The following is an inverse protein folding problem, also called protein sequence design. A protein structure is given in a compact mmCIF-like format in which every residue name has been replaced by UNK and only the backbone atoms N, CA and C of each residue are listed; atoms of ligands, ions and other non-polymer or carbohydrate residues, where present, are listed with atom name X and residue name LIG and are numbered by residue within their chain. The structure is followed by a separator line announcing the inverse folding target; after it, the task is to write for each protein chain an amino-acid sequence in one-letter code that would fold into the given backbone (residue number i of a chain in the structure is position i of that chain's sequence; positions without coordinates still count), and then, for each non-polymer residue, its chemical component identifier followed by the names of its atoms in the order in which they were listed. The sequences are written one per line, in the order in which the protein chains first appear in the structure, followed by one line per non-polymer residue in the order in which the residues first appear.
data_IF_597618280431
#
_entry.id   IF_597618280431
#
_cell.length_a   1.000
_cell.length_b   1.000
_cell.length_c   1.000
_cell.angle_alpha   90.00
_cell.angle_beta   90.00
_cell.angle_gamma   90.00
#
_symmetry.space_group_name_H-M   'P 1'
#
loop_
_entity.id
_entity.type
_entity.pdbx_description
1 polymer ?
#
# COMPACT_ATOMS: atom_id res chain seq x y z
N UNK A 1 3.21 -5.02 27.40
CA UNK A 1 3.79 -4.84 26.44
C UNK A 1 3.90 -2.86 26.01
N UNK A 2 4.98 -2.81 25.69
CA UNK A 2 4.78 -0.85 25.73
C UNK A 2 5.33 -0.87 24.27
N UNK A 3 4.99 0.22 22.88
CA UNK A 3 5.88 -0.30 21.56
C UNK A 3 5.89 1.91 21.39
N UNK A 4 6.59 1.64 20.51
CA UNK A 4 7.02 2.85 20.63
C UNK A 4 7.05 3.13 18.59
N UNK A 5 6.19 4.23 18.51
CA UNK A 5 6.15 4.65 16.76
C UNK A 5 6.40 6.10 16.52
N UNK A 6 7.01 5.97 15.65
CA UNK A 6 7.39 7.73 15.18
C UNK A 6 6.43 8.66 14.01
N UNK A 7 5.18 7.92 13.78
CA UNK A 7 4.11 8.72 12.88
C UNK A 7 2.93 8.27 12.71
N UNK A 8 2.07 9.28 12.65
CA UNK A 8 0.65 8.70 12.76
C UNK A 8 0.12 7.86 11.60
N UNK A 9 0.25 7.59 10.64
CA UNK A 9 -0.10 6.29 10.10
C UNK A 9 0.45 5.20 9.77
N UNK A 10 1.71 4.87 10.65
CA UNK A 10 2.10 3.85 11.47
C UNK A 10 1.72 3.04 12.12
N UNK A 11 1.92 1.73 12.04
CA UNK A 11 1.67 0.42 12.75
C UNK A 11 2.96 -0.16 13.57
N UNK A 12 2.95 -0.52 14.45
CA UNK A 12 4.16 -1.57 14.84
C UNK A 12 3.40 -2.96 15.11
N UNK A 13 3.99 -4.05 14.47
CA UNK A 13 3.53 -5.37 14.57
C UNK A 13 4.97 -6.01 15.97
N UNK A 14 4.44 -6.63 16.93
CA UNK A 14 5.13 -7.65 17.43
C UNK A 14 4.50 -8.93 18.31
N UNK A 15 5.28 -10.09 17.86
CA UNK A 15 4.89 -11.35 18.53
C UNK A 15 5.28 -12.38 18.39
N UNK A 16 5.49 -13.75 18.91
CA UNK A 16 5.95 -14.47 19.08
C UNK A 16 6.18 -14.98 17.27
N UNK A 17 7.10 -15.49 17.14
CA UNK A 17 7.96 -16.43 15.79
C UNK A 17 6.79 -17.16 15.29
N UNK A 18 6.75 -17.63 14.24
CA UNK A 18 5.99 -18.48 13.75
C UNK A 18 6.60 -20.07 14.01
N UNK A 19 8.13 -20.08 13.88
CA UNK A 19 8.73 -20.96 14.51
C UNK A 19 9.50 -20.59 15.47
N UNK A 20 9.96 -22.20 16.06
CA UNK A 20 10.16 -22.26 17.48
C UNK A 20 11.82 -22.31 17.56
N UNK A 21 12.68 -22.21 16.35
CA UNK A 21 13.73 -22.52 15.73
C UNK A 21 14.82 -20.97 15.34
N UNK A 22 13.69 -19.94 14.45
CA UNK A 22 14.41 -18.45 14.02
C UNK A 22 13.42 -17.67 14.35
N UNK A 23 13.48 -16.39 14.10
CA UNK A 23 12.27 -15.54 13.60
C UNK A 23 11.87 -15.53 12.27
N UNK A 24 10.48 -16.18 12.83
CA UNK A 24 9.91 -16.22 11.24
C UNK A 24 8.24 -15.56 11.12
N UNK A 25 8.18 -14.79 10.19
CA UNK A 25 6.85 -14.08 10.53
C UNK A 25 5.47 -15.00 9.96
N UNK A 26 5.45 -15.89 9.11
CA UNK A 26 4.76 -16.91 8.58
C UNK A 26 4.22 -17.75 10.19
N UNK A 27 3.25 -17.96 10.15
CA UNK A 27 3.02 -18.72 11.31
C UNK A 27 2.96 -17.57 12.99
N UNK A 28 2.89 -16.65 12.71
CA UNK A 28 3.58 -15.91 13.78
C UNK A 28 2.12 -15.44 14.42
N UNK A 29 1.83 -15.63 15.68
CA UNK A 29 0.89 -14.74 16.60
C UNK A 29 1.47 -13.26 16.97
N UNK A 30 0.29 -11.93 16.34
CA UNK A 30 1.61 -10.92 16.62
C UNK A 30 0.38 -9.75 17.33
N UNK A 31 0.62 -8.59 17.82
CA UNK A 31 -0.28 -7.85 18.34
C UNK A 31 0.56 -6.81 17.09
N UNK A 32 -0.79 -5.87 16.13
CA UNK A 32 -0.67 -4.76 15.21
C UNK A 32 -0.89 -3.94 16.49
N UNK A 33 -0.34 -2.89 16.66
CA UNK A 33 -0.79 -1.38 17.49
C UNK A 33 -0.43 -0.22 16.79
N UNK A 34 -1.38 0.80 16.97
CA UNK A 34 -1.37 1.91 15.94
C UNK A 34 -2.34 3.10 16.82
N UNK A 35 -2.14 4.39 16.43
CA UNK A 35 -3.11 5.20 16.47
C UNK A 35 -3.92 5.77 15.59
N UNK A 36 -5.02 5.99 15.87
CA UNK A 36 -5.72 6.78 14.77
C UNK A 36 -6.60 8.00 15.26
N UNK A 37 -5.87 9.22 14.90
CA UNK A 37 -6.31 10.34 15.78
C UNK A 37 -5.86 10.38 17.54
N UNK A 38 -6.49 9.83 18.35
CA UNK A 38 -6.29 10.43 19.74
C UNK A 38 -6.23 8.68 20.53
N UNK A 39 -7.19 7.76 19.48
CA UNK A 39 -7.60 6.57 19.76
C UNK A 39 -6.66 5.51 19.80
N UNK A 40 -6.02 5.00 20.68
CA UNK A 40 -4.77 3.52 20.16
C UNK A 40 -5.88 2.57 20.10
N UNK A 41 -4.87 1.54 19.12
CA UNK A 41 -5.47 -0.12 19.00
C UNK A 41 -4.05 -0.77 18.83
N UNK A 42 -4.79 -1.93 20.12
CA UNK A 42 -3.33 -3.17 19.86
C UNK A 42 -4.16 -4.56 19.85
N UNK A 43 -4.07 -5.08 18.65
CA UNK A 43 -5.20 -5.71 18.04
C UNK A 43 -4.56 -7.33 17.85
N UNK A 44 -5.13 -8.17 17.96
CA UNK A 44 -4.33 -9.67 17.74
C UNK A 44 -4.74 -10.05 16.17
N UNK A 45 -3.87 -10.54 16.07
CA UNK A 45 -3.51 -10.75 14.24
C UNK A 45 -2.56 -12.29 14.36
N UNK A 46 -3.17 -13.18 13.86
CA UNK A 46 -2.29 -14.31 12.97
C UNK A 46 -1.97 -13.98 11.77
N UNK A 47 -1.32 -14.33 11.54
CA UNK A 47 -0.37 -14.61 9.87
C UNK A 47 0.16 -15.95 9.58
N UNK A 48 -0.81 -16.05 8.72
CA UNK A 48 -0.99 -17.39 7.73
C UNK A 48 -0.13 -17.27 6.65
N UNK A 49 0.61 -16.27 5.75
CA UNK A 49 0.83 -15.85 4.07
C UNK A 49 1.40 -14.68 4.45
N UNK A 50 2.21 -14.14 3.38
CA UNK A 50 2.92 -12.87 3.39
C UNK A 50 2.19 -11.85 2.16
N UNK A 51 0.94 -11.43 2.99
CA UNK A 51 0.18 -11.23 2.31
C UNK A 51 -0.76 -10.07 3.16
N UNK A 52 -1.88 -9.09 2.75
CA UNK A 52 -2.60 -8.92 3.57
C UNK A 52 -3.97 -10.13 3.60
N UNK A 53 -4.76 -9.46 4.73
CA UNK A 53 -6.02 -10.55 4.78
C UNK A 53 -6.61 -10.51 3.72
N UNK A 54 -6.78 -11.74 2.75
CA UNK A 54 -7.47 -11.91 1.65
C UNK A 54 -8.04 -13.26 1.63
N UNK A 55 -9.73 -13.67 0.96
CA UNK A 55 -10.03 -14.47 1.23
C UNK A 55 -9.22 -15.17 0.12
N UNK A 56 -8.75 -16.80 0.59
CA UNK A 56 -8.37 -17.85 -0.59
C UNK A 56 -9.95 -19.04 -0.50
N UNK A 57 -10.47 -19.27 -1.58
CA UNK A 57 -11.55 -19.87 -1.61
C UNK A 57 -12.61 -19.76 -0.43
N UNK A 58 -13.01 -18.99 0.13
CA UNK A 58 -13.79 -18.70 1.23
C UNK A 58 -13.53 -18.63 3.00
N UNK A 59 -11.75 -18.91 2.49
CA UNK A 59 -10.82 -18.77 3.86
C UNK A 59 -9.99 -17.70 3.87
N UNK A 60 -9.63 -17.24 5.53
CA UNK A 60 -9.12 -15.68 5.14
C UNK A 60 -7.48 -16.53 5.43
N UNK A 61 -6.69 -15.91 4.41
CA UNK A 61 -4.97 -15.76 4.83
C UNK A 61 -4.31 -14.79 4.80
N UNK A 62 -3.18 -14.82 4.69
CA UNK A 62 -2.38 -13.91 5.29
C UNK A 62 -2.12 -13.15 6.42
N UNK A 63 -2.05 -11.81 6.69
CA UNK A 63 -2.25 -11.29 8.05
C UNK A 63 -3.43 -10.50 8.98
N UNK A 64 -4.02 -11.48 9.18
CA UNK A 64 -5.12 -11.76 9.86
C UNK A 64 -6.00 -10.68 10.88
N UNK A 65 -7.00 -10.29 11.32
CA UNK A 65 -7.33 -9.82 12.45
C UNK A 65 -7.63 -11.78 13.07
N UNK A 66 -7.43 -11.85 14.21
CA UNK A 66 -7.89 -13.46 14.90
C UNK A 66 -9.83 -13.52 14.90
N UNK A 67 -10.19 -12.59 14.93
CA UNK A 67 -11.66 -12.57 14.70
C UNK A 67 -12.24 -13.41 13.50
N UNK A 68 -11.14 -13.05 12.49
CA UNK A 68 -11.69 -13.61 11.58
C UNK A 68 -10.97 -14.79 10.54
N UNK A 69 -10.58 -15.22 11.75
CA UNK A 69 -9.92 -16.95 11.53
C UNK A 69 -11.22 -17.60 12.90
N UNK A 70 -11.68 -17.26 12.59
CA UNK A 70 -12.97 -17.71 14.49
C UNK A 70 -12.25 -17.93 15.76
N UNK A 71 -10.99 -16.71 16.02
CA UNK A 71 -10.59 -16.56 17.35
C UNK A 71 -11.18 -15.46 17.86
N UNK A 72 -11.03 -15.13 18.71
CA UNK A 72 -10.84 -14.02 19.90
C UNK A 72 -9.91 -12.42 19.68
N UNK A 73 -10.28 -11.38 20.10
CA UNK A 73 -9.31 -10.32 20.26
C UNK A 73 -8.45 -10.09 21.43
N UNK A 74 -7.34 -11.46 21.84
CA UNK A 74 -7.08 -11.45 23.44
C UNK A 74 -6.09 -10.73 23.91
N UNK A 75 -5.96 -9.29 22.96
CA UNK A 75 -5.19 -8.33 23.35
C UNK A 75 -6.47 -6.88 24.08
N UNK A 76 -5.58 -6.51 25.35
CA UNK A 76 -6.50 -5.35 25.74
C UNK A 76 -5.32 -3.71 25.96
N UNK A 77 -6.07 -3.13 25.51
CA UNK A 77 -5.46 -1.97 25.87
C UNK A 77 -5.42 -1.01 26.96
N UNK A 78 -3.69 -0.49 27.22
CA UNK A 78 -4.20 0.00 28.86
C UNK A 78 -4.22 1.43 28.24
N UNK A 79 -3.22 1.99 27.73
CA UNK A 79 -2.62 3.23 27.43
C UNK A 79 -2.20 3.21 25.90
N UNK A 80 -2.62 4.83 25.56
CA UNK A 80 -1.92 5.01 24.55
C UNK A 80 -1.89 6.54 24.32
N UNK A 81 -0.79 6.79 24.11
CA UNK A 81 0.05 8.52 24.87
C UNK A 81 0.53 8.74 23.31
N UNK A 82 0.52 9.95 22.75
CA UNK A 82 2.07 10.32 21.58
C UNK A 82 2.56 11.99 22.85
N UNK A 83 3.88 11.53 22.90
CA UNK A 83 4.88 12.68 23.08
C UNK A 83 6.33 12.93 22.58
N UNK A 84 6.18 13.99 21.95
CA UNK A 84 7.52 13.94 21.84
C UNK A 84 8.04 13.66 20.31
N UNK A 85 6.57 13.35 19.63
CA UNK A 85 6.21 12.52 18.09
C UNK A 85 6.13 11.01 17.98
N UNK A 86 6.56 10.63 19.35
CA UNK A 86 6.59 9.28 19.77
C UNK A 86 4.74 8.71 20.10
N UNK A 87 4.29 8.29 19.56
CA UNK A 87 3.05 7.19 20.10
C UNK A 87 3.85 5.96 20.76
N UNK A 88 3.58 5.95 22.07
CA UNK A 88 3.41 5.03 22.78
C UNK A 88 2.04 4.39 23.64
N UNK A 89 1.90 3.10 23.18
CA UNK A 89 0.88 1.95 23.08
C UNK A 89 1.37 0.59 24.44
N UNK A 90 0.96 1.03 25.50
CA UNK A 90 0.57 -0.16 26.24
C UNK A 90 -0.35 -0.94 26.26
N UNK A 91 -0.46 -2.48 25.99
CA UNK A 91 -1.43 -3.31 26.37
C UNK A 91 -0.93 -4.58 27.12
N UNK A 92 -1.99 -5.09 28.10
CA UNK A 92 -1.73 -6.44 28.37
C UNK A 92 -2.47 -7.64 27.81
N UNK A 93 -1.80 -8.57 27.27
CA UNK A 93 -2.69 -10.12 27.02
C UNK A 93 -2.63 -11.16 27.99
N UNK A 94 -2.97 -12.16 27.76
CA UNK A 94 -2.85 -13.39 28.79
C UNK A 94 -1.73 -14.44 28.36
N UNK A 95 -1.16 -14.81 28.99
CA UNK A 95 0.41 -15.75 28.82
C UNK A 95 -0.59 -16.79 27.91
N UNK A 96 -1.43 -17.51 28.19
CA UNK A 96 -2.05 -18.59 27.72
C UNK A 96 -3.59 -18.31 27.64
N UNK A 97 -3.68 -18.33 25.77
CA UNK A 97 -5.10 -18.16 25.98
C UNK A 97 -5.85 -19.01 25.39
N UNK A 98 -7.15 -18.69 26.02
CA UNK A 98 -7.99 -19.57 25.13
C UNK A 98 -8.01 -19.75 23.88
N UNK A 99 -7.96 -18.95 23.10
CA UNK A 99 -7.81 -18.82 21.63
C UNK A 99 -6.89 -20.29 21.17
N UNK A 100 -7.12 -20.89 20.02
CA UNK A 100 -6.34 -22.38 19.74
C UNK A 100 -5.27 -21.59 18.77
N UNK A 101 -5.81 -20.53 18.30
CA UNK A 101 -5.06 -19.56 16.89
C UNK A 101 -3.41 -19.18 17.68
N UNK A 102 -4.11 -18.68 19.56
CA UNK A 102 -2.57 -18.19 19.74
C UNK A 102 -1.51 -18.89 20.31
N UNK A 103 -0.27 -18.66 20.16
CA UNK A 103 0.80 -19.40 20.63
C UNK A 103 1.18 -18.83 22.62
N UNK A 104 1.42 -19.93 23.05
CA UNK A 104 1.67 -19.75 24.33
C UNK A 104 3.02 -18.96 24.45
N UNK A 105 2.81 -17.89 25.46
CA UNK A 105 3.74 -17.12 25.83
C UNK A 105 5.02 -17.35 27.07
N UNK A 106 5.74 -18.69 26.87
CA UNK A 106 6.86 -19.11 27.60
C UNK A 106 7.24 -18.31 28.66
N UNK A 107 7.05 -18.52 29.73
CA UNK A 107 8.08 -17.44 31.02
C UNK A 107 8.90 -17.90 31.54
N UNK A 108 9.46 -19.37 31.10
CA UNK A 108 10.21 -20.11 30.98
C UNK A 108 11.46 -20.47 29.84
N UNK A 109 13.00 -19.73 29.73
CA UNK A 109 13.22 -20.27 28.17
C UNK A 109 13.10 -18.93 27.81
N UNK A 110 13.97 -19.35 26.09
CA UNK A 110 14.27 -18.15 25.06
C UNK A 110 13.05 -18.78 24.29
N UNK A 111 12.27 -17.56 23.91
CA UNK A 111 11.31 -17.22 22.90
C UNK A 111 11.70 -16.55 21.73
N UNK A 112 11.53 -17.14 20.33
CA UNK A 112 11.74 -16.67 18.98
C UNK A 112 10.53 -15.52 18.87
N UNK A 113 10.80 -13.98 18.71
CA UNK A 113 9.89 -13.34 18.00
C UNK A 113 10.30 -12.48 16.88
N UNK A 114 9.00 -11.91 16.80
CA UNK A 114 8.89 -10.94 15.56
C UNK A 114 8.56 -9.66 15.48
N UNK A 115 9.09 -8.89 14.83
CA UNK A 115 8.63 -6.78 14.91
C UNK A 115 8.54 -6.43 13.53
N UNK A 116 7.80 -5.60 13.40
CA UNK A 116 8.25 -4.61 11.92
C UNK A 116 7.10 -3.19 12.31
N UNK A 117 7.95 -2.37 11.54
CA UNK A 117 6.90 -1.19 11.42
C UNK A 117 6.65 -0.89 9.89
N UNK A 118 5.34 -0.36 9.70
CA UNK A 118 4.96 -0.12 8.62
C UNK A 118 3.86 0.93 8.45
N UNK A 119 3.52 0.94 7.18
CA UNK A 119 2.02 1.90 6.96
C UNK A 119 1.22 1.08 7.31
N UNK A 120 -0.10 1.85 7.71
CA UNK A 120 -1.81 1.62 7.32
C UNK A 120 -1.89 2.13 6.17
N UNK A 121 -3.60 1.10 5.49
CA UNK A 121 -4.00 1.36 4.34
C UNK A 121 -5.09 2.50 4.82
N UNK A 122 -5.84 2.85 3.71
CA UNK A 122 -6.67 3.57 4.29
C UNK A 122 -8.35 3.17 5.71
N UNK A 123 -8.02 1.53 4.84
CA UNK A 123 -8.93 0.85 5.77
C UNK A 123 -8.42 0.45 7.36
N UNK A 124 -7.48 1.02 7.78
CA UNK A 124 -6.11 0.94 8.93
C UNK A 124 -5.97 -0.61 9.01
N UNK A 125 -6.03 -1.38 7.85
CA UNK A 125 -4.93 -2.46 7.72
C UNK A 125 -3.34 -2.60 7.76
N UNK A 126 -2.45 -2.96 7.99
CA UNK A 126 -1.57 -3.41 8.45
C UNK A 126 -0.49 -3.90 6.94
N UNK A 127 0.15 -2.74 6.23
CA UNK A 127 0.50 -3.19 4.77
C UNK A 127 1.91 -3.27 4.89
N UNK A 128 2.72 -3.64 3.97
CA UNK A 128 3.91 -3.78 3.73
C UNK A 128 4.75 -3.12 4.63
N UNK A 129 5.89 -3.62 5.88
CA UNK A 129 6.83 -2.93 6.19
C UNK A 129 7.81 -2.41 5.76
N UNK A 130 8.31 -1.12 6.32
CA UNK A 130 9.45 -0.74 6.24
C UNK A 130 10.58 -0.95 6.94
N UNK A 131 10.31 -1.50 8.03
CA UNK A 131 11.52 -1.52 9.02
C UNK A 131 11.25 -2.94 9.89
N UNK A 132 12.57 -3.90 9.64
CA UNK A 132 11.71 -5.58 10.45
C UNK A 132 13.32 -5.78 10.57
N UNK A 133 13.73 -7.02 11.63
CA UNK A 133 14.91 -7.75 11.70
C UNK A 133 15.11 -8.75 10.39
N UNK A 134 16.73 -9.06 9.59
CA UNK A 134 16.54 -9.98 9.08
C UNK A 134 17.57 -11.28 9.78
N UNK A 135 17.47 -11.14 11.07
CA UNK A 135 18.36 -11.79 11.62
C UNK A 135 17.42 -12.38 12.99
N UNK A 136 17.76 -13.56 13.88
CA UNK A 136 17.07 -14.19 14.98
C UNK A 136 16.78 -12.74 16.15
N UNK A 137 15.79 -12.69 16.65
CA UNK A 137 15.44 -11.98 17.67
C UNK A 137 15.01 -13.15 18.66
N UNK A 138 15.54 -13.17 20.02
CA UNK A 138 14.85 -13.98 21.20
C UNK A 138 14.52 -13.11 22.36
N UNK A 139 13.71 -13.75 23.29
CA UNK A 139 13.36 -12.75 24.26
C UNK A 139 13.56 -14.27 25.47
N UNK A 140 13.62 -13.70 26.67
CA UNK A 140 13.22 -14.55 27.94
C UNK A 140 12.02 -13.59 28.62
N UNK A 141 11.56 -14.12 28.94
CA UNK A 141 10.13 -12.98 29.61
C UNK A 141 10.74 -12.95 31.07
N UNK A 142 10.88 -14.05 32.44
CA UNK A 142 11.23 -13.77 33.05
C UNK A 142 12.39 -14.14 33.77
N UNK A 143 13.41 -13.35 33.42
CA UNK A 143 15.14 -13.22 33.30
C UNK A 143 15.28 -12.67 34.72
N UNK A 144 15.86 -14.06 35.75
CA UNK A 144 16.22 -13.38 37.14
C UNK A 144 16.88 -12.08 37.14
N UNK A 145 17.85 -11.81 36.23
CA UNK A 145 18.22 -10.64 36.49
C UNK A 145 17.79 -9.45 35.47
N UNK A 146 17.44 -8.30 36.29
CA UNK A 146 17.00 -7.24 35.41
C UNK A 146 18.17 -6.90 34.65
N UNK A 147 17.73 -6.42 33.38
CA UNK A 147 18.50 -6.02 31.91
C UNK A 147 17.60 -5.25 31.22
N UNK A 148 18.16 -3.66 31.79
CA UNK A 148 18.06 -2.77 30.68
C UNK A 148 19.02 -2.26 29.45
N UNK A 149 18.69 -2.80 28.83
CA UNK A 149 19.16 -2.33 27.10
C UNK A 149 19.03 -1.13 26.23
N UNK A 150 17.69 -1.05 26.39
CA UNK A 150 16.83 0.51 26.26
C UNK A 150 17.38 2.05 26.45
N UNK A 151 17.65 2.30 25.09
CA UNK A 151 18.55 3.51 24.93
C UNK A 151 17.09 4.88 24.23
N UNK A 152 17.51 5.65 25.02
CA UNK A 152 16.64 6.91 24.10
C UNK A 152 16.70 7.29 22.45
N UNK A 153 15.61 7.37 22.11
CA UNK A 153 15.53 7.93 20.72
C UNK A 153 16.11 9.28 20.72
N UNK A 154 17.76 9.30 20.25
CA UNK A 154 18.40 10.71 20.09
C UNK A 154 18.48 11.16 19.00
N UNK A 155 18.01 10.80 17.46
CA UNK A 155 18.04 11.31 16.44
C UNK A 155 17.30 10.74 15.61
N UNK A 156 16.10 11.91 14.74
CA UNK A 156 15.27 11.62 13.88
C UNK A 156 16.04 11.06 12.22
N UNK A 157 15.87 9.67 11.80
CA UNK A 157 16.54 10.18 10.47
C UNK A 157 15.89 10.54 9.34
N UNK A 158 15.89 12.00 9.06
CA UNK A 158 15.38 12.59 7.86
C UNK A 158 16.24 12.23 7.12
N UNK A 159 15.86 10.95 6.40
CA UNK A 159 16.54 11.45 5.20
C UNK A 159 15.03 10.81 3.82
N UNK A 160 14.74 13.04 3.39
CA UNK A 160 13.93 13.00 2.53
C UNK A 160 14.64 12.52 1.16
N UNK A 161 14.54 11.26 0.82
CA UNK A 161 15.09 10.59 -0.50
C UNK A 161 13.91 10.90 -1.64
N UNK A 162 14.49 11.69 -2.71
CA UNK A 162 13.38 12.30 -3.87
C UNK A 162 13.09 10.95 -4.91
N UNK A 163 11.65 10.87 -4.41
CA UNK A 163 10.68 10.13 -5.17
C UNK A 163 11.62 9.34 -6.57
N UNK A 164 11.20 8.36 -7.16
CA UNK A 164 11.70 8.03 -8.58
C UNK A 164 10.87 8.69 -9.56
N UNK A 165 10.94 8.83 -10.52
CA UNK A 165 10.30 9.21 -12.14
C UNK A 165 9.34 8.56 -11.68
N UNK A 166 8.05 9.25 -12.15
CA UNK A 166 6.74 8.37 -12.24
C UNK A 166 6.52 7.65 -14.01
N UNK A 167 6.53 6.54 -14.11
CA UNK A 167 6.15 5.96 -15.71
C UNK A 167 5.21 6.71 -15.97
N UNK A 168 5.30 7.01 -17.28
CA UNK A 168 3.58 7.37 -18.33
C UNK A 168 4.19 6.47 -19.47
N UNK A 169 2.93 6.08 -19.51
CA UNK A 169 2.33 5.53 -21.00
C UNK A 169 1.61 6.19 -21.99
N UNK A 170 1.71 7.38 -22.82
CA UNK A 170 1.46 8.01 -23.27
C UNK A 170 1.83 8.28 -25.09
N UNK A 171 1.06 6.73 -25.53
CA UNK A 171 1.63 6.61 -26.96
C UNK A 171 0.27 6.75 -27.82
N UNK A 172 0.63 6.98 -28.96
CA UNK A 172 -1.06 7.10 -29.78
C UNK A 172 -0.86 5.28 -30.26
N UNK A 173 0.37 5.08 -30.57
CA UNK A 173 0.49 3.48 -31.65
C UNK A 173 0.17 2.63 -30.50
N UNK A 174 0.18 2.78 -29.51
CA UNK A 174 -0.02 1.50 -28.05
C UNK A 174 -1.23 0.90 -28.02
N UNK A 175 -1.96 -0.14 -28.33
CA UNK A 175 -2.38 -0.78 -28.68
C UNK A 175 -2.84 -2.25 -26.97
N UNK A 176 -1.21 -2.41 -26.74
CA UNK A 176 -1.25 -3.61 -26.07
C UNK A 176 -0.20 -3.79 -24.96
N UNK A 177 -0.94 -3.41 -23.77
CA UNK A 177 -0.31 -3.56 -22.71
C UNK A 177 0.41 -4.86 -21.94
N UNK A 178 1.25 -5.20 -21.51
CA UNK A 178 1.49 -5.99 -20.68
C UNK A 178 1.83 -6.02 -19.44
N UNK A 179 1.16 -6.73 -18.40
CA UNK A 179 0.88 -6.48 -17.25
C UNK A 179 1.57 -7.35 -16.49
N UNK A 180 2.65 -7.36 -15.80
CA UNK A 180 4.06 -8.63 -14.72
C UNK A 180 3.40 -7.79 -13.19
N UNK A 181 4.01 -8.77 -12.35
CA UNK A 181 4.73 -8.56 -11.06
C UNK A 181 5.70 -7.85 -10.61
N UNK A 182 5.97 -6.92 -9.75
CA UNK A 182 7.22 -6.80 -8.91
C UNK A 182 7.22 -6.13 -8.16
N UNK A 183 8.06 -6.05 -7.16
CA UNK A 183 8.66 -5.41 -5.92
C UNK A 183 7.98 -3.83 -6.08
N UNK A 184 7.44 -3.14 -5.29
CA UNK A 184 7.02 -1.69 -4.93
C UNK A 184 8.75 -1.04 -5.23
N UNK A 185 9.37 -1.33 -5.30
CA UNK A 185 10.77 -0.12 -5.04
C UNK A 185 10.79 0.74 -3.78
N UNK A 186 10.07 0.16 -2.78
CA UNK A 186 10.66 0.76 -1.57
C UNK A 186 9.97 2.30 -1.32
N UNK A 187 10.14 3.07 -0.39
CA UNK A 187 9.26 4.47 -0.46
C UNK A 187 9.42 5.30 -1.24
N UNK A 188 10.06 5.22 -2.36
CA UNK A 188 11.32 5.94 -3.26
C UNK A 188 10.01 5.55 -4.63
N UNK A 189 10.16 4.34 -4.80
CA UNK A 189 9.11 3.87 -5.99
C UNK A 189 7.70 3.95 -5.60
N UNK A 190 7.18 3.25 -5.79
CA UNK A 190 5.21 2.62 -5.30
C UNK A 190 4.62 4.22 -4.60
N UNK A 191 5.01 3.81 -3.26
CA UNK A 191 4.73 4.22 -2.28
C UNK A 191 5.18 6.17 -2.35
N UNK A 192 5.92 6.50 -2.80
CA UNK A 192 6.23 7.81 -3.03
C UNK A 192 5.69 8.33 -4.70
N UNK A 193 5.90 7.54 -5.56
CA UNK A 193 4.68 7.85 -6.62
C UNK A 193 3.48 8.44 -6.00
N UNK A 194 2.82 7.04 -6.11
CA UNK A 194 1.56 6.84 -5.54
C UNK A 194 0.58 7.79 -4.05
N UNK A 195 1.82 8.45 -3.46
CA UNK A 195 1.40 8.15 -1.81
C UNK A 195 0.48 7.08 -1.46
N UNK A 196 0.21 5.93 -2.03
CA UNK A 196 -0.34 4.89 -1.74
C UNK A 196 0.43 4.12 -0.59
N UNK A 197 -0.01 3.42 0.52
CA UNK A 197 0.53 2.20 0.74
C UNK A 197 0.54 1.26 -0.18
N UNK A 198 1.53 -0.18 -0.09
CA UNK A 198 1.70 -1.28 -0.63
C UNK A 198 1.18 -2.65 -0.21
N UNK A 199 1.05 -3.43 -0.90
CA UNK A 199 1.48 -4.82 -0.27
C UNK A 199 2.46 -5.41 -0.47
N UNK A 200 3.64 -4.53 -1.00
CA UNK A 200 4.74 -5.28 -1.32
C UNK A 200 5.39 -5.89 -2.98
N UNK A 201 3.89 -6.10 -3.60
CA UNK A 201 3.76 -6.15 -4.77
C UNK A 201 3.06 -5.06 -5.30
N UNK A 202 3.61 -4.93 -6.88
CA UNK A 202 2.45 -3.74 -7.56
C UNK A 202 2.80 -4.53 -9.44
N UNK A 203 1.94 -3.94 -10.13
CA UNK A 203 1.91 -4.25 -11.59
C UNK A 203 3.08 -3.10 -12.51
N UNK A 204 3.67 -4.31 -13.13
CA UNK A 204 4.43 -3.17 -13.99
C UNK A 204 4.12 -3.15 -15.18
N UNK A 205 3.75 -2.52 -15.77
CA UNK A 205 2.96 -2.60 -17.07
C UNK A 205 3.97 -1.75 -18.37
N UNK A 206 4.28 -2.66 -18.74
CA UNK A 206 5.45 -2.57 -20.12
C UNK A 206 6.54 -2.52 -19.01
N UNK A 207 7.17 -3.17 -18.29
CA UNK A 207 8.62 -2.86 -17.54
C UNK A 207 8.71 -1.68 -16.81
N UNK A 208 7.32 -1.05 -16.32
CA UNK A 208 7.65 0.69 -15.46
C UNK A 208 6.64 0.13 -14.45
N UNK A 209 7.22 0.68 -13.50
CA UNK A 209 6.63 0.55 -12.35
C UNK A 209 5.19 1.72 -12.14
N UNK A 210 3.95 0.81 -12.15
CA UNK A 210 2.80 1.17 -11.62
C UNK A 210 2.78 2.55 -12.97
N UNK A 211 2.23 2.69 -14.08
CA UNK A 211 2.56 3.68 -14.80
C UNK A 211 1.17 4.32 -14.86
N UNK A 212 1.24 6.03 -15.09
CA UNK A 212 -0.01 5.93 -15.74
C UNK A 212 0.30 5.70 -17.55
N UNK A 213 -1.59 5.67 -17.72
CA UNK A 213 -1.44 4.88 -18.84
C UNK A 213 -2.71 5.96 -19.55
N UNK A 214 -2.03 6.36 -21.08
CA UNK A 214 -3.90 7.18 -21.47
C UNK A 214 -4.49 6.01 -22.33
N UNK A 215 -5.63 6.20 -22.28
CA UNK A 215 -6.49 5.41 -23.14
C UNK A 215 -7.31 6.29 -24.34
N UNK A 216 -7.90 6.45 -25.45
CA UNK A 216 -8.68 7.15 -25.82
C UNK A 216 -10.37 6.21 -26.40
N UNK A 217 -11.45 7.08 -26.17
CA UNK A 217 -12.61 6.76 -26.32
C UNK A 217 -12.91 6.46 -27.85
N UNK A 218 -13.38 5.24 -27.64
CA UNK A 218 -13.85 4.10 -28.93
C UNK A 218 -12.59 3.59 -29.85
N UNK A 219 -11.23 3.34 -29.05
CA UNK A 219 -10.49 2.30 -29.40
C UNK A 219 -10.45 1.17 -28.39
N UNK A 220 -9.84 0.10 -29.07
CA UNK A 220 -10.03 -1.32 -28.25
C UNK A 220 -8.30 -1.42 -27.95
N UNK A 221 -8.16 -1.67 -26.76
CA UNK A 221 -6.88 -2.09 -26.01
C UNK A 221 -6.98 -3.46 -25.79
N UNK A 222 -5.55 -3.95 -25.47
CA UNK A 222 -5.64 -5.64 -25.10
C UNK A 222 -4.30 -5.32 -23.78
N UNK A 223 -5.21 -6.01 -22.41
CA UNK A 223 -3.63 -6.19 -21.81
C UNK A 223 -3.29 -7.98 -21.36
N UNK A 224 -2.56 -7.97 -21.73
CA UNK A 224 -1.89 -8.99 -21.00
C UNK A 224 -1.73 -8.92 -20.09
N UNK A 225 -1.84 -10.17 -19.07
CA UNK A 225 -1.55 -10.03 -17.73
C UNK A 225 -1.26 -11.65 -17.39
N UNK A 226 -0.21 -11.28 -16.48
CA UNK A 226 0.61 -12.15 -16.00
C UNK A 226 0.30 -12.14 -14.12
N UNK A 227 -0.44 -12.61 -13.76
CA UNK A 227 -0.28 -11.77 -12.37
C UNK A 227 -0.86 -13.19 -11.73
N UNK A 228 -0.49 -14.31 -12.08
CA UNK A 228 -0.97 -15.70 -11.23
C UNK A 228 -2.08 -16.00 -11.34
N UNK A 229 -2.67 -17.09 -11.78
CA UNK A 229 -4.03 -17.65 -12.14
C UNK A 229 -4.36 -19.14 -11.37
N UNK A 230 -3.28 -19.25 -9.83
CA UNK A 230 -3.53 -19.98 -8.89
C UNK A 230 -4.59 -19.13 -7.86
N UNK A 231 -5.88 -19.79 -7.45
CA UNK A 231 -6.87 -19.01 -6.73
C UNK A 231 -6.16 -19.47 -5.20
N UNK A 232 -5.67 -20.78 -5.23
CA UNK A 232 -5.01 -21.26 -4.02
C UNK A 232 -4.15 -20.17 -3.15
N UNK A 233 -3.26 -19.62 -4.27
CA UNK A 233 -2.27 -18.43 -3.38
C UNK A 233 -2.79 -17.57 -3.10
N UNK A 234 -2.60 -17.41 -1.68
CA UNK A 234 -2.63 -15.97 -0.71
C UNK A 234 -1.96 -14.92 -1.37
N UNK A 235 -0.33 -15.03 -2.15
CA UNK A 235 0.78 -13.83 -2.44
C UNK A 235 0.50 -13.79 -3.38
N UNK A 236 0.26 -14.42 -4.83
CA UNK A 236 0.93 -14.36 -6.01
C UNK A 236 -0.97 -15.01 -7.08
N UNK A 237 -2.04 -14.35 -6.36
CA UNK A 237 -2.86 -14.91 -7.35
C UNK A 237 -3.56 -13.61 -7.49
N UNK A 238 -2.98 -12.83 -8.73
CA UNK A 238 -3.44 -11.00 -9.23
C UNK A 238 -4.50 -10.99 -10.53
N UNK A 239 -5.79 -11.29 -10.22
CA UNK A 239 -6.33 -11.17 -11.39
C UNK A 239 -6.59 -9.72 -11.76
N UNK A 240 -6.21 -9.07 -13.06
CA UNK A 240 -6.39 -7.60 -13.46
C UNK A 240 -7.97 -7.44 -13.54
N UNK A 241 -7.86 -6.30 -12.74
CA UNK A 241 -9.17 -5.22 -12.92
C UNK A 241 -9.23 -3.91 -13.15
N UNK A 242 -10.18 -3.05 -13.81
CA UNK A 242 -9.95 -1.69 -14.07
C UNK A 242 -11.72 -1.22 -13.35
N UNK A 243 -11.45 -0.46 -12.46
CA UNK A 243 -12.82 0.41 -11.58
C UNK A 243 -12.74 1.45 -11.83
N UNK A 244 -13.49 2.55 -10.99
CA UNK A 244 -13.62 3.91 -10.90
C UNK A 244 -12.91 3.97 -9.48
N UNK A 245 -13.05 3.08 -8.62
CA UNK A 245 -12.17 3.25 -7.43
C UNK A 245 -10.61 3.19 -7.60
N UNK A 246 -9.66 3.97 -6.47
CA UNK A 246 -8.39 3.94 -6.94
C UNK A 246 -7.82 2.74 -6.11
N UNK A 247 -8.10 2.08 -4.90
CA UNK A 247 -6.89 1.56 -4.41
C UNK A 247 -7.21 -0.09 -4.68
N UNK A 248 -8.42 -0.71 -5.18
CA UNK A 248 -8.47 -2.28 -5.37
C UNK A 248 -8.83 -2.88 -4.75
N UNK A 249 -8.39 -4.20 -4.79
CA UNK A 249 -8.56 -5.21 -3.87
C UNK A 249 -10.30 -5.40 -3.92
N UNK A 250 -11.01 -5.48 -5.21
CA UNK A 250 -12.72 -5.35 -4.86
C UNK A 250 -12.66 -6.77 -4.09
N UNK A 251 -12.41 -7.78 -4.17
CA UNK A 251 -12.74 -8.95 -3.21
C UNK A 251 -12.95 -8.58 -1.58
N UNK A 252 -11.79 -8.10 -1.18
CA UNK A 252 -11.57 -7.44 0.35
C UNK A 252 -12.67 -6.30 0.93
N UNK A 253 -13.49 -6.03 -0.19
CA UNK A 253 -14.96 -4.98 0.06
C UNK A 253 -15.97 -5.58 0.43
N UNK A 254 -16.42 -4.60 1.43
CA UNK A 254 -17.90 -4.91 1.88
C UNK A 254 -18.47 -5.03 0.87
N UNK A 255 -20.03 -5.42 0.97
CA UNK A 255 -20.97 -5.96 -0.46
C UNK A 255 -21.43 -4.81 -0.53
N UNK A 256 -21.89 -3.85 0.81
CA UNK A 256 -22.16 -2.10 0.46
C UNK A 256 -21.15 -1.59 -0.33
N UNK A 257 -19.85 -1.87 0.04
CA UNK A 257 -18.59 -0.96 -0.47
C UNK A 257 -18.68 -1.31 -2.20
N UNK A 258 -18.62 -2.93 -2.45
CA UNK A 258 -18.57 -3.39 -3.86
C UNK A 258 -19.77 -2.56 -4.63
N UNK A 259 -20.95 -2.77 -4.24
CA UNK A 259 -21.79 -2.34 -5.04
C UNK A 259 -21.89 -0.86 -5.32
N UNK A 260 -20.87 0.07 -4.41
CA UNK A 260 -20.96 1.61 -5.27
C UNK A 260 -19.49 1.52 -6.41
N UNK A 261 -19.10 0.82 -6.33
CA UNK A 261 -17.43 0.73 -7.09
C UNK A 261 -18.07 0.35 -8.49
N UNK A 262 -17.96 0.98 -9.51
CA UNK A 262 -18.00 0.83 -10.96
C UNK A 262 -17.19 -0.34 -11.40
N UNK A 263 -16.99 -1.70 -11.49
CA UNK A 263 -16.05 -2.26 -12.22
C UNK A 263 -16.40 -2.33 -13.91
N UNK A 264 -15.20 -1.41 -14.46
CA UNK A 264 -15.03 -1.28 -15.67
C UNK A 264 -14.79 -2.77 -16.53
N UNK A 265 -14.20 -3.30 -16.38
CA UNK A 265 -13.45 -4.23 -17.12
C UNK A 265 -12.83 -5.58 -15.80
N UNK A 266 -12.79 -6.74 -16.34
CA UNK A 266 -12.10 -8.10 -15.93
C UNK A 266 -12.54 -8.65 -14.82
N UNK A 267 -14.12 -8.30 -14.52
CA UNK A 267 -14.86 -9.09 -13.21
C UNK A 267 -16.01 -9.40 -14.26
N UNK A 268 -16.55 -10.29 -13.95
CA UNK A 268 -18.33 -10.93 -14.24
C UNK A 268 -18.86 -11.29 -13.19
N UNK A 269 -20.43 -10.51 -13.07
CA UNK A 269 -21.04 -10.72 -12.14
C UNK A 269 -22.10 -12.29 -11.95
N UNK A 270 -22.04 -13.31 -11.48
CA UNK A 270 -22.70 -14.17 -11.60
C UNK A 270 -24.37 -14.08 -11.75
N UNK A 271 -25.03 -15.09 -12.12
CA UNK A 271 -27.14 -14.47 -11.26
C UNK A 271 -27.16 -14.43 -10.19
N UNK A 272 -26.29 -14.32 -8.98
CA UNK A 272 -26.37 -14.94 -7.50
C UNK A 272 -25.86 -13.06 -7.27
N UNK A 273 -25.27 -12.17 -8.32
CA UNK A 273 -24.51 -11.10 -7.90
C UNK A 273 -23.18 -11.62 -7.54
N UNK A 274 -22.69 -12.29 -7.21
CA UNK A 274 -21.04 -13.16 -6.66
C UNK A 274 -20.48 -12.08 -7.72
N UNK A 275 -19.30 -11.56 -7.57
CA UNK A 275 -17.89 -11.28 -8.26
C UNK A 275 -17.15 -12.75 -8.82
N UNK A 276 -16.61 -12.54 -9.92
CA UNK A 276 -15.71 -13.20 -10.70
C UNK A 276 -14.89 -12.65 -11.39
N UNK A 277 -13.86 -12.71 -11.29
CA UNK A 277 -12.47 -12.01 -11.93
C UNK A 277 -12.18 -12.81 -13.01
N UNK A 278 -12.20 -12.40 -14.53
CA UNK A 278 -11.90 -12.91 -15.67
C UNK A 278 -10.67 -12.82 -15.96
N UNK A 279 -9.61 -12.09 -15.89
CA UNK A 279 -8.55 -11.61 -16.33
C UNK A 279 -7.06 -12.31 -15.22
N UNK A 280 -7.18 -13.72 -15.17
CA UNK A 280 -6.06 -14.66 -14.34
C UNK A 280 -5.15 -14.98 -15.66
N UNK A 281 -4.09 -14.72 -15.72
CA UNK A 281 -2.97 -15.54 -16.47
C UNK A 281 -1.98 -15.96 -15.52
N UNK A 282 -0.96 -16.51 -16.30
CA UNK A 282 0.28 -17.48 -15.63
C UNK A 282 1.15 -16.21 -14.98
N UNK A 283 1.89 -16.39 -13.90
CA UNK A 283 2.92 -15.98 -12.99
C UNK A 283 4.30 -15.70 -13.83
N UNK A 284 4.02 -13.72 -14.29
CA UNK A 284 5.73 -13.53 -14.24
C UNK A 284 5.92 -12.25 -13.12
N UNK A 285 6.79 -12.72 -13.13
CA UNK A 285 7.23 -11.64 -11.57
C UNK A 285 8.83 -11.78 -11.48
N UNK A 286 9.34 -10.33 -11.45
CA UNK A 286 10.56 -9.60 -11.17
C UNK A 286 10.86 -9.89 -9.64
N UNK A 287 11.68 -10.09 -8.57
CA UNK A 287 12.67 -10.35 -7.65
C UNK A 287 13.55 -10.64 -7.37
N UNK A 288 13.81 -9.87 -6.20
CA UNK A 288 15.51 -9.59 -5.68
C UNK A 288 16.53 -10.61 -5.95
N UNK A 289 17.36 -10.48 -6.62
CA UNK A 289 18.47 -11.43 -6.46
C UNK A 289 19.44 -11.62 -5.23
N UNK A 290 19.40 -12.26 -3.70
CA UNK A 290 19.52 -12.59 -2.96
C UNK A 290 19.91 -10.91 -2.38
N UNK A 291 19.57 -10.13 -2.58
CA UNK A 291 19.57 -8.36 -2.08
C UNK A 291 18.66 -8.06 -1.01
N UNK A 292 18.77 -7.27 -0.06
CA UNK A 292 18.22 -7.12 0.67
C UNK A 292 16.96 -5.83 0.66
N UNK A 293 15.97 -6.20 0.34
CA UNK A 293 14.70 -5.63 -0.20
C UNK A 293 14.77 -4.24 0.82
N UNK A 294 15.17 -4.12 1.85
CA UNK A 294 15.32 -2.75 2.37
C UNK A 294 16.62 -2.13 2.58
N UNK A 295 16.92 -1.85 1.29
CA UNK A 295 17.79 -1.42 0.35
C UNK A 295 17.54 -1.00 -0.73
N UNK A 296 15.76 -1.11 -1.11
CA UNK A 296 15.77 -0.74 -2.60
C UNK A 296 15.29 0.75 -2.55
N UNK A 297 15.09 1.55 -1.62
CA UNK A 297 15.80 3.04 -1.68
C UNK A 297 17.42 3.27 -2.03
N UNK A 298 18.21 2.81 -1.85
CA UNK A 298 19.41 2.73 -2.14
C UNK A 298 19.33 2.78 -3.79
N UNK A 299 18.89 3.01 -4.60
CA UNK A 299 19.03 2.77 -5.72
C UNK A 299 18.26 4.19 -6.53
N UNK A 300 19.45 4.90 -6.72
CA UNK A 300 19.30 6.02 -7.29
C UNK A 300 17.98 6.07 -8.10
N UNK A 301 17.65 5.62 -8.80
CA UNK A 301 16.68 5.66 -10.24
C UNK A 301 16.07 4.23 -10.54
N UNK A 302 14.83 4.57 -10.68
CA UNK A 302 13.61 3.10 -11.06
C UNK A 302 14.60 2.23 -11.87
N UNK A 303 15.00 2.66 -13.11
CA UNK A 303 15.75 1.96 -14.16
C UNK A 303 17.17 1.47 -13.49
N UNK A 304 18.10 1.19 -12.68
CA UNK A 304 19.16 0.74 -12.10
C UNK A 304 18.27 -0.46 -11.11
N UNK A 305 16.90 0.15 -10.06
CA UNK A 305 16.35 -1.18 -9.50
C UNK A 305 16.11 -1.48 -9.82
N UNK A 306 14.99 -1.19 -11.21
CA UNK A 306 14.42 -3.02 -12.33
C UNK A 306 15.38 -3.79 -12.40
N UNK A 307 17.06 -3.26 -13.05
CA UNK A 307 18.08 -3.70 -13.72
C UNK A 307 18.26 -4.91 -13.09
N UNK A 308 18.43 -4.53 -11.27
CA UNK A 308 18.92 -5.78 -10.84
C UNK A 308 18.38 -6.77 -10.17
N UNK A 309 16.81 -6.84 -10.58
CA UNK A 309 15.73 -7.85 -10.58
C UNK A 309 15.76 -8.93 -11.74
N UNK A 310 15.28 -9.94 -11.07
CA UNK A 310 15.52 -11.33 -11.97
C UNK A 310 14.05 -11.41 -12.14
N UNK A 311 13.80 -11.94 -13.44
CA UNK A 311 12.56 -12.15 -14.48
C UNK A 311 12.34 -13.38 -14.68
N UNK A 312 10.93 -14.04 -13.91
CA UNK A 312 10.39 -15.83 -13.37
C UNK A 312 9.08 -15.42 -14.32
N UNK A 313 9.06 -16.51 -15.65
CA UNK A 313 7.64 -16.56 -15.95
C UNK A 313 7.46 -17.98 -15.66
N UNK A 314 6.50 -18.48 -15.46
CA UNK A 314 5.49 -19.93 -15.33
C UNK A 314 5.07 -20.05 -16.87
N UNK A 315 4.97 -21.32 -17.59
CA UNK A 315 4.42 -21.53 -19.23
C UNK A 315 2.75 -21.25 -18.99
N UNK A 316 2.69 -21.04 -19.99
CA UNK A 316 1.03 -20.71 -20.55
C UNK A 316 0.95 -19.30 -21.65
N UNK A 317 0.07 -19.30 -21.77
CA UNK A 317 -0.40 -17.94 -22.71
C UNK A 317 -0.76 -17.12 -21.72
N UNK A 318 -0.42 -15.46 -21.35
CA UNK A 318 -1.24 -14.11 -21.45
C UNK A 318 -3.13 -14.31 -21.50
N UNK A 319 -3.30 -14.19 -19.91
CA UNK A 319 -4.71 -13.92 -20.00
C UNK A 319 -5.23 -12.51 -20.65
N UNK A 320 -5.95 -12.15 -21.71
CA UNK A 320 -6.23 -11.16 -22.52
C UNK A 320 -7.18 -10.20 -21.88
N UNK A 321 -7.25 -9.26 -21.36
CA UNK A 321 -8.34 -8.47 -20.90
C UNK A 321 -8.57 -7.11 -22.02
N UNK A 322 -9.50 -7.50 -23.14
CA UNK A 322 -9.98 -6.66 -24.13
C UNK A 322 -10.95 -5.52 -23.30
N UNK A 323 -10.58 -3.85 -23.91
CA UNK A 323 -11.17 -2.84 -22.90
C UNK A 323 -11.42 -1.90 -24.33
N UNK A 324 -12.79 -1.42 -23.78
CA UNK A 324 -13.03 0.00 -25.22
C UNK A 324 -13.58 0.67 -24.75
N UNK A 325 -12.70 1.83 -23.56
CA UNK A 325 -13.17 2.84 -23.25
C UNK A 325 -14.64 3.81 -23.91
N UNK A 326 -15.36 3.86 -23.26
CA UNK A 326 -17.06 4.50 -24.08
C UNK A 326 -16.55 5.83 -23.30
N UNK A 327 -18.07 6.39 -24.13
CA UNK A 327 -18.35 7.96 -23.33
C UNK A 327 -19.17 7.81 -21.47
N UNK A 328 -19.03 6.50 -21.52
CA UNK A 328 -19.79 6.58 -19.84
C UNK A 328 -18.59 6.28 -18.94
N UNK A 329 -17.29 5.88 -19.16
CA UNK A 329 -16.23 5.76 -18.60
C UNK A 329 -15.89 7.26 -18.09
N UNK A 330 -15.60 7.42 -16.64
CA UNK A 330 -14.78 8.58 -15.90
C UNK A 330 -13.41 9.12 -16.74
N UNK A 331 -12.94 10.07 -16.82
CA UNK A 331 -11.87 10.86 -17.09
C UNK A 331 -10.75 9.39 -17.15
N UNK A 332 -10.80 9.93 -15.45
CA UNK A 332 -10.02 8.89 -14.30
C UNK A 332 -10.45 7.63 -13.90
N UNK A 333 -9.48 6.24 -14.70
CA UNK A 333 -10.09 4.94 -13.87
C UNK A 333 -8.90 4.41 -13.27
N UNK A 334 -9.01 3.47 -13.00
CA UNK A 334 -7.67 2.85 -12.00
C UNK A 334 -7.93 1.85 -12.47
N UNK A 335 -6.53 0.89 -12.52
CA UNK A 335 -6.03 -0.19 -12.93
C UNK A 335 -5.78 -1.00 -11.50
N UNK A 336 -6.40 -2.15 -11.60
CA UNK A 336 -6.01 -2.74 -9.72
C UNK A 336 -5.66 -4.55 -9.51
N UNK A 337 -4.91 -5.16 -9.12
CA UNK A 337 -5.62 -6.75 -8.33
C UNK A 337 -7.23 -6.63 -7.99
N UNK A 338 -7.72 -7.54 -8.44
CA UNK A 338 -8.68 -7.97 -7.88
C UNK A 338 -9.33 -8.28 -6.22
N UNK A 339 -7.98 -8.61 -6.18
CA UNK A 339 -7.49 -9.67 -4.28
C UNK A 339 -6.57 -8.44 -3.31
N UNK A 340 -5.90 -8.08 -3.81
CA UNK A 340 -4.79 -7.24 -3.13
C UNK A 340 -5.35 -5.52 -3.54
N UNK A 341 -5.35 -4.98 -2.45
CA UNK A 341 -5.17 -3.47 -3.12
C UNK A 341 -3.82 -2.83 -3.07
N UNK A 342 -3.99 -1.74 -3.65
CA UNK A 342 -2.62 -0.52 -3.96
C UNK A 342 -1.46 -1.36 -4.89
N UNK A 343 -2.40 -2.09 -6.09
CA UNK A 343 -1.25 -2.92 -6.63
C UNK A 343 -0.84 -1.85 -7.99
N UNK A 344 -1.82 -1.09 -8.60
CA UNK A 344 -1.87 -0.32 -9.97
C UNK A 344 -1.83 0.94 -9.30
N UNK A 345 -2.30 1.23 -10.75
CA UNK A 345 -2.54 3.11 -10.96
C UNK A 345 -3.26 3.86 -11.55
N UNK A 346 -3.03 4.99 -12.31
CA UNK A 346 -4.43 5.22 -13.28
C UNK A 346 -4.27 5.20 -14.55
N UNK A 347 -5.25 4.80 -15.40
CA UNK A 347 -5.53 5.14 -16.81
C UNK A 347 -6.22 6.27 -16.75
N UNK A 348 -5.71 6.98 -17.93
CA UNK A 348 -6.34 9.00 -17.96
C UNK A 348 -6.79 8.36 -19.59
N UNK A 349 -8.31 8.54 -19.35
CA UNK A 349 -9.16 7.95 -20.47
C UNK A 349 -9.83 9.66 -21.15
N UNK A 350 -9.23 9.34 -22.41
CA UNK A 350 -8.90 10.78 -23.14
C UNK A 350 -10.36 10.97 -24.29
N UNK A 351 -10.70 12.09 -24.89
CA UNK A 351 -11.02 11.97 -26.10
C UNK A 351 -9.94 11.70 -27.61
N UNK A 352 -8.98 12.70 -27.31
CA UNK A 352 -7.83 12.69 -28.46
C UNK A 352 -6.47 13.25 -27.45
N UNK A 353 -5.63 12.38 -27.91
CA UNK A 353 -4.55 12.87 -27.34
C UNK A 353 -3.33 13.92 -27.85
N UNK A 354 -4.52 15.23 -27.87
CA UNK A 354 -3.75 16.59 -27.25
C UNK A 354 -3.41 16.61 -25.78
N UNK A 355 -1.73 16.72 -26.10
CA UNK A 355 -1.18 17.52 -24.89
C UNK A 355 -1.94 19.08 -25.29
N UNK A 356 -2.74 19.59 -24.27
CA UNK A 356 -3.06 20.78 -24.04
C UNK A 356 -1.13 21.66 -23.74
N UNK A 357 -0.92 22.38 -24.37
CA UNK A 357 -0.16 23.32 -23.92
C UNK A 357 -1.21 24.08 -23.17
N UNK A 358 -0.72 23.80 -21.73
CA UNK A 358 -1.09 25.03 -20.71
C UNK A 358 -0.62 26.42 -21.28
N UNK A 359 -1.43 27.46 -21.66
CA UNK A 359 -1.76 28.45 -22.55
C UNK A 359 -0.78 29.28 -21.39
N UNK A 360 0.44 30.14 -22.21
CA UNK A 360 0.72 31.25 -21.10
C UNK A 360 -0.11 32.10 -21.51
N UNK A 361 -0.59 32.22 -20.51
CA UNK A 361 -1.09 33.63 -19.94
C UNK A 361 -0.70 34.65 -19.68
N UNK A 362 -0.16 35.47 -21.17
CA UNK A 362 0.02 36.49 -21.86
C UNK A 362 -0.43 37.57 -20.91
N UNK A 363 -0.69 37.42 -19.98
CA UNK A 363 -1.51 38.94 -19.03
C UNK A 363 -0.71 40.21 -20.22
N UNK A 364 -1.87 40.83 -20.58
CA UNK A 364 -2.28 41.69 -20.86
C UNK A 364 -1.97 43.04 -19.50
N UNK A 365 -0.75 43.45 -19.64
CA UNK A 365 -0.56 44.84 -19.05
C UNK A 365 -1.74 46.27 -19.40
N UNK A 366 -2.48 46.22 -19.21
CA UNK A 366 -3.67 47.40 -19.00
C UNK A 366 -2.69 48.10 -18.38
N UNK A 367 -1.54 49.12 -18.82
CA UNK A 367 -1.52 50.42 -17.64
C UNK A 367 -2.47 51.25 -17.36
N UNK A 368 -2.64 51.32 -16.42
CA UNK A 368 -3.41 53.10 -15.22
C UNK A 368 -2.64 53.70 -15.24
N UNK A 369 -2.86 54.67 -16.19
CA UNK A 369 -2.38 55.87 -16.11
C UNK A 369 -3.16 56.90 -14.68
N UNK A 370 -2.32 57.00 -13.77
CA UNK A 370 -2.68 57.35 -12.09
C UNK A 370 -2.50 59.49 -13.26
N UNK A 371 -3.79 59.79 -12.70
CA UNK A 371 -3.50 61.24 -12.69
C UNK A 371 -3.53 61.71 -11.60
N UNK A 372 -2.28 62.50 -10.96
CA UNK A 372 -2.45 63.32 -9.89
C UNK A 372 -3.22 64.55 -9.49
N UNK A 373 -4.30 64.86 -9.29
CA UNK A 373 -4.76 65.81 -8.94
C UNK A 373 -4.29 66.84 -7.63
N UNK A 374 -3.30 67.65 -8.10
CA UNK A 374 -2.93 68.82 -7.07
C UNK A 374 -4.08 69.48 -6.22
N UNK A 375 -4.78 69.37 -5.18
CA UNK A 375 -5.63 70.08 -4.29
C UNK A 375 -4.95 71.13 -3.39
N UNK A 376 -4.54 72.05 -4.19
CA UNK A 376 -4.16 73.74 -3.18
C UNK A 376 -5.13 74.10 -2.18
N UNK A 377 -5.25 73.86 -1.36
CA UNK A 377 -6.11 74.38 -0.25
C UNK A 377 -5.49 75.99 -0.07
N UNK A 378 -6.81 76.92 -0.50
CA UNK A 378 -6.74 78.02 -0.55
C UNK A 378 -7.75 78.20 1.39
N UNK A 379 -7.13 79.09 2.54
CA UNK A 379 -8.20 79.05 3.40
C UNK A 379 -8.30 80.55 3.03
N UNK A 380 -9.38 81.52 3.40
CA UNK A 380 -9.79 82.84 3.44
C UNK A 380 -10.13 83.25 4.96
N UNK A 381 -8.97 84.40 5.33
CA UNK A 381 -9.26 85.59 5.89
C UNK A 381 -10.45 86.08 6.10
N UNK A 382 -11.32 86.10 7.13
CA UNK A 382 -12.19 87.64 7.46
C UNK A 382 -12.23 87.62 8.49
N UNK A 383 -12.39 88.97 8.79
CA UNK A 383 -12.16 89.01 10.47
C UNK A 383 -13.58 89.23 11.43
N UNK A 384 -14.00 89.17 12.17
CA UNK A 384 -14.22 90.14 13.48
C UNK A 384 -13.85 89.96 14.73
#
# INVERSE_FOLDING_TARGET
MSLFISAEDNYMAFGLSGSTDRSEMVGSDATIAYLDGYLGYALDYNITAKAPCVKVLGQYKGVCKDMLLGGFDSNQLHTAVRENGINIITYRRTLISADPGDQEYRTQGWSYVVWAVGKLNHNKEPMFHDIYPKWNLKLELNRKEQSSDCFAFTRSKESFQETWEAGEIFDRTIRTFTATLGPSGGRRGYQGITRMTTTGLVWYINGLLAPEIWLRRGLTYSFKIHGGNNPHSAEYYHPFIITDEAHGGFDMLSEEVQQKVRVLAGVEFTRRGQPKPTAAGPLCISKHNDKDRRLDDDYPTFNKFNRSLLYTCEEGDAAILKVTPNTTWPDIVYYNSFTHPNMGWKIHVVDSYARTSSGAFMGLHVGTLLLTLCVTRLLPLVLQ
#
